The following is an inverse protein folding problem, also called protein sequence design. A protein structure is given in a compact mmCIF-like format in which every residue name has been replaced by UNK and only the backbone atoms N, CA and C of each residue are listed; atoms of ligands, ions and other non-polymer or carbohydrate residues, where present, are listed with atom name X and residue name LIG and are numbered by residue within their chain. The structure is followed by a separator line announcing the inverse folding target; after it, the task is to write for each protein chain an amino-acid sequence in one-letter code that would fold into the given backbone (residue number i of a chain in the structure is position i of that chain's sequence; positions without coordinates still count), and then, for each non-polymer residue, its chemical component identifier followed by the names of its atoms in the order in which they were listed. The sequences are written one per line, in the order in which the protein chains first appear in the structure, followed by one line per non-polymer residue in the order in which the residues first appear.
data_IF_345666892198
#
_entry.id   IF_345666892198
#
_cell.length_a   1.000
_cell.length_b   1.000
_cell.length_c   1.000
_cell.angle_alpha   90.00
_cell.angle_beta   90.00
_cell.angle_gamma   90.00
#
_symmetry.space_group_name_H-M   'P 1'
#
loop_
_entity.id
_entity.type
_entity.pdbx_description
1 polymer ?
#
# COMPACT_ATOMS: atom_id res chain seq x y z
N UNK A 1 -74.16 -1.24 37.53
CA UNK A 1 -73.27 0.18 37.08
C UNK A 1 -71.87 -1.14 37.43
N UNK A 2 -71.24 -1.01 36.07
CA UNK A 2 -69.67 -1.85 35.90
C UNK A 2 -68.72 -1.37 36.42
N UNK A 3 -68.50 -1.97 37.71
CA UNK A 3 -67.02 -1.24 37.99
C UNK A 3 -65.38 -2.30 36.61
N UNK A 4 -65.54 -1.51 35.97
CA UNK A 4 -64.38 -1.85 34.79
C UNK A 4 -63.27 -1.86 35.89
N UNK A 5 -62.89 -3.34 35.93
CA UNK A 5 -61.65 -3.83 36.96
C UNK A 5 -60.67 -2.77 36.63
N UNK A 6 -60.18 -1.66 37.79
CA UNK A 6 -58.80 -1.36 37.96
C UNK A 6 -57.75 -1.48 37.27
N UNK A 7 -57.52 -3.12 37.35
CA UNK A 7 -56.41 -4.05 36.74
C UNK A 7 -56.39 -3.87 35.44
N UNK A 8 -57.18 -3.38 34.20
CA UNK A 8 -57.33 -3.48 33.19
C UNK A 8 -56.75 -1.97 32.89
N UNK A 9 -57.42 -0.68 33.48
CA UNK A 9 -56.72 0.33 33.63
C UNK A 9 -55.14 0.18 33.55
N UNK A 10 -54.44 -0.26 34.69
CA UNK A 10 -52.93 -0.32 35.43
C UNK A 10 -52.33 -1.07 33.94
N UNK A 11 -53.27 -2.08 33.38
CA UNK A 11 -52.31 -2.93 32.32
C UNK A 11 -52.32 -2.33 30.87
N UNK A 12 -53.14 -1.47 30.70
CA UNK A 12 -53.12 -0.49 29.70
C UNK A 12 -52.11 0.60 29.72
N UNK A 13 -51.86 1.03 31.14
CA UNK A 13 -51.34 2.21 31.21
C UNK A 13 -49.76 1.63 31.48
N UNK A 14 -49.32 0.29 31.81
CA UNK A 14 -48.20 -0.26 31.75
C UNK A 14 -47.81 -0.54 30.26
N UNK A 15 -48.45 -1.14 29.36
CA UNK A 15 -48.09 -1.46 27.82
C UNK A 15 -47.78 0.04 27.27
N UNK A 16 -48.92 1.36 27.41
CA UNK A 16 -48.19 2.50 26.72
C UNK A 16 -47.17 3.29 27.52
N UNK A 17 -46.47 2.91 28.67
CA UNK A 17 -45.36 3.06 29.52
C UNK A 17 -43.95 2.70 28.50
N UNK A 18 -44.33 1.04 28.46
CA UNK A 18 -43.36 0.34 27.52
C UNK A 18 -43.21 0.95 26.37
N UNK A 19 -44.30 1.60 25.58
CA UNK A 19 -44.74 1.77 24.11
C UNK A 19 -43.20 2.60 23.68
N UNK A 20 -43.79 3.55 25.08
CA UNK A 20 -42.94 4.96 24.97
C UNK A 20 -41.70 4.86 25.19
N UNK A 21 -40.98 3.86 26.20
CA UNK A 21 -39.74 3.69 26.92
C UNK A 21 -39.01 2.87 25.47
N UNK A 22 -39.73 2.18 24.52
CA UNK A 22 -39.26 1.40 23.85
C UNK A 22 -38.89 2.72 22.14
N UNK A 23 -39.39 3.48 22.01
CA UNK A 23 -39.60 4.34 21.15
C UNK A 23 -38.36 5.04 21.64
N UNK A 24 -38.08 5.56 22.58
CA UNK A 24 -36.85 6.68 22.98
C UNK A 24 -35.79 5.59 23.17
N UNK A 25 -35.32 4.80 22.83
CA UNK A 25 -34.22 3.98 22.76
C UNK A 25 -33.94 3.51 21.45
N UNK A 26 -34.78 3.79 20.21
CA UNK A 26 -34.66 3.44 19.14
C UNK A 26 -34.02 4.70 18.49
N UNK A 27 -33.82 6.26 18.91
CA UNK A 27 -33.62 7.19 18.52
C UNK A 27 -32.37 7.58 19.21
N UNK A 28 -31.90 7.14 20.36
CA UNK A 28 -30.61 7.08 20.62
C UNK A 28 -29.35 6.08 20.38
N UNK A 29 -30.02 5.36 19.64
CA UNK A 29 -28.85 4.44 18.81
C UNK A 29 -28.63 5.24 17.56
N UNK A 30 -29.49 5.55 17.09
CA UNK A 30 -29.61 6.19 15.36
C UNK A 30 -28.22 7.16 15.09
N UNK A 31 -28.06 8.25 16.12
CA UNK A 31 -27.07 9.18 16.05
C UNK A 31 -25.95 9.03 16.13
N UNK A 32 -25.21 7.31 16.49
CA UNK A 32 -24.09 6.54 16.46
C UNK A 32 -24.19 5.98 15.01
N UNK A 33 -24.72 5.23 14.42
CA UNK A 33 -24.94 4.83 13.43
C UNK A 33 -24.62 5.82 11.86
N UNK A 34 -25.12 6.84 12.13
CA UNK A 34 -25.00 7.76 10.70
C UNK A 34 -23.71 8.12 10.94
N UNK A 35 -23.36 8.21 11.81
CA UNK A 35 -21.91 8.98 11.93
C UNK A 35 -20.58 7.49 11.91
N UNK A 36 -21.13 6.84 11.62
CA UNK A 36 -20.08 5.10 11.18
C UNK A 36 -20.16 5.19 9.97
N UNK A 37 -21.29 5.21 9.25
CA UNK A 37 -21.64 5.19 8.17
C UNK A 37 -21.03 6.52 7.27
N UNK A 38 -21.58 7.47 7.48
CA UNK A 38 -20.54 8.89 7.18
C UNK A 38 -19.03 8.81 7.52
N UNK A 39 -18.49 7.92 8.29
CA UNK A 39 -16.71 8.34 8.50
C UNK A 39 -16.72 6.73 7.10
N UNK A 40 -17.36 5.92 7.39
CA UNK A 40 -16.96 4.61 6.25
C UNK A 40 -17.08 5.20 4.42
N UNK A 41 -18.27 6.02 3.85
CA UNK A 41 -18.23 6.74 2.96
C UNK A 41 -16.75 7.58 2.78
N UNK A 42 -16.77 8.49 3.82
CA UNK A 42 -15.54 9.59 3.39
C UNK A 42 -14.14 8.48 3.76
N UNK A 43 -13.73 7.24 3.91
CA UNK A 43 -12.91 6.63 4.30
C UNK A 43 -12.45 6.25 3.23
N UNK A 44 -13.59 5.31 2.21
CA UNK A 44 -13.76 4.80 1.11
C UNK A 44 -13.11 6.11 -0.32
N UNK A 45 -14.02 7.17 -0.09
CA UNK A 45 -13.62 8.48 -0.93
C UNK A 45 -12.34 9.01 -0.54
N UNK A 46 -12.23 9.23 0.29
CA UNK A 46 -11.06 9.33 0.64
C UNK A 46 -9.00 8.08 0.21
N UNK A 47 -9.83 6.89 0.18
CA UNK A 47 -8.65 6.19 0.05
C UNK A 47 -8.92 6.01 -1.57
N UNK A 48 -9.96 5.93 -2.31
CA UNK A 48 -10.38 5.99 -3.56
C UNK A 48 -9.27 6.76 -4.36
N UNK A 49 -9.26 8.24 -3.72
CA UNK A 49 -8.23 9.28 -3.85
C UNK A 49 -7.19 9.47 -3.85
N UNK A 50 -6.88 8.89 -2.55
CA UNK A 50 -5.37 9.51 -2.12
C UNK A 50 -4.51 8.35 -1.72
N UNK A 51 -5.45 7.05 -1.76
CA UNK A 51 -4.64 6.00 -1.54
C UNK A 51 -3.60 5.10 -2.37
N UNK A 52 -3.46 5.73 -3.39
CA UNK A 52 -2.64 5.68 -4.38
C UNK A 52 -1.37 6.44 -4.47
N UNK A 53 -1.67 7.45 -3.90
CA UNK A 53 -0.20 8.48 -3.04
C UNK A 53 1.22 7.90 -3.07
N UNK A 54 2.31 8.19 -3.23
CA UNK A 54 3.54 7.30 -2.93
C UNK A 54 3.90 8.24 -1.46
N UNK A 55 4.52 7.47 -0.07
CA UNK A 55 3.72 7.88 1.14
C UNK A 55 5.29 8.79 1.05
N UNK A 56 4.86 9.46 2.08
CA UNK A 56 4.94 11.20 2.19
C UNK A 56 4.83 12.02 1.51
N UNK A 57 3.83 12.05 0.60
CA UNK A 57 3.03 12.12 -0.43
C UNK A 57 1.75 12.50 -0.50
N UNK A 58 1.24 14.63 -0.66
CA UNK A 58 -0.07 14.93 -0.41
C UNK A 58 -0.17 15.62 -1.76
N UNK A 59 -1.58 15.87 -2.19
CA UNK A 59 -2.13 16.09 -2.84
C UNK A 59 -1.90 18.21 -3.15
N UNK A 60 -1.66 18.85 -4.16
CA UNK A 60 -1.79 19.84 -4.04
C UNK A 60 -3.60 20.60 -4.24
N UNK A 61 -3.81 21.61 -3.14
CA UNK A 61 -5.06 21.99 -3.17
C UNK A 61 -5.82 22.37 -4.72
N UNK A 62 -4.76 22.76 -5.85
CA UNK A 62 -5.14 22.88 -7.44
C UNK A 62 -5.52 22.17 -7.93
N UNK A 63 -5.39 21.12 -7.40
CA UNK A 63 -5.86 19.78 -8.23
C UNK A 63 -4.74 19.12 -9.06
N UNK A 64 -3.58 19.96 -9.40
CA UNK A 64 -2.78 19.13 -10.51
C UNK A 64 -1.67 18.50 -9.46
N UNK A 65 -1.09 17.48 -9.44
CA UNK A 65 0.17 17.31 -8.62
C UNK A 65 0.19 16.95 -7.14
N UNK A 66 1.23 16.73 -6.75
CA UNK A 66 1.57 16.43 -5.50
C UNK A 66 2.86 17.12 -4.48
N UNK A 67 3.12 17.13 -3.27
CA UNK A 67 4.12 17.38 -2.78
C UNK A 67 4.49 16.04 -1.87
N UNK A 68 5.93 15.41 -2.16
CA UNK A 68 6.46 15.15 -1.86
C UNK A 68 7.50 14.89 -0.94
N UNK A 69 7.50 14.33 0.52
CA UNK A 69 8.67 14.15 1.67
C UNK A 69 9.50 12.95 1.29
N UNK A 70 10.78 13.59 -0.14
CA UNK A 70 11.78 11.95 -0.02
C UNK A 70 13.21 12.14 0.46
N UNK A 71 13.41 11.04 0.65
CA UNK A 71 14.96 10.79 1.68
C UNK A 71 15.94 11.29 0.78
N UNK A 72 16.84 12.40 1.35
CA UNK A 72 18.10 12.71 -0.07
C UNK A 72 19.00 12.02 0.08
N UNK A 73 20.34 11.88 -0.59
CA UNK A 73 21.25 11.04 -0.68
C UNK A 73 22.30 10.79 0.82
N UNK A 74 21.96 12.02 1.61
CA UNK A 74 22.59 12.09 2.94
C UNK A 74 21.61 11.45 3.97
N UNK A 75 20.38 11.13 3.78
CA UNK A 75 19.53 10.56 4.94
C UNK A 75 18.56 11.63 5.24
N UNK A 76 18.33 13.28 4.77
CA UNK A 76 17.70 14.11 5.44
C UNK A 76 16.20 14.55 4.25
N UNK A 77 15.72 14.66 4.62
CA UNK A 77 14.01 15.37 4.79
C UNK A 77 14.38 16.53 3.56
N UNK A 78 13.64 16.09 1.64
CA UNK A 78 13.93 17.19 1.12
C UNK A 78 12.20 17.04 0.40
N UNK A 79 11.74 18.13 0.65
CA UNK A 79 10.63 18.24 -0.41
C UNK A 79 10.71 18.77 -1.74
N UNK A 80 10.05 17.21 -2.22
CA UNK A 80 9.56 17.29 -3.82
C UNK A 80 7.93 17.55 -4.70
N UNK A 81 8.23 19.00 -5.52
CA UNK A 81 7.14 19.05 -6.31
C UNK A 81 6.91 18.04 -7.28
N UNK A 82 5.93 17.24 -7.96
CA UNK A 82 5.82 16.82 -8.63
C UNK A 82 4.33 17.61 -9.33
N UNK A 83 4.11 18.16 -10.52
CA UNK A 83 3.01 18.81 -11.13
C UNK A 83 2.14 17.59 -12.11
N UNK A 84 2.38 16.78 -12.75
CA UNK A 84 1.84 15.40 -13.27
C UNK A 84 1.17 14.47 -11.79
N UNK A 85 -0.04 13.88 -11.75
CA UNK A 85 -0.69 13.09 -11.14
C UNK A 85 0.19 12.04 -11.21
N UNK A 86 0.74 11.29 -12.38
CA UNK A 86 1.40 9.89 -12.44
C UNK A 86 2.57 10.34 -11.89
N UNK A 87 3.46 11.09 -12.04
CA UNK A 87 4.58 11.18 -10.85
C UNK A 87 4.39 11.24 -9.32
N UNK A 88 3.37 11.64 -9.03
CA UNK A 88 2.60 11.32 -7.35
C UNK A 88 2.42 10.18 -7.07
N UNK A 89 1.40 9.01 -8.58
CA UNK A 89 1.22 7.61 -7.90
C UNK A 89 1.97 6.87 -8.42
N UNK A 90 2.58 6.76 -7.72
CA UNK A 90 4.13 5.61 -7.38
C UNK A 90 4.18 4.46 -7.07
N UNK A 91 3.81 3.35 -7.56
CA UNK A 91 4.16 2.34 -7.89
C UNK A 91 5.81 1.86 -7.49
N UNK A 92 5.76 2.76 -6.58
CA UNK A 92 8.05 2.77 -6.47
C UNK A 92 7.86 1.98 -5.37
N UNK A 93 6.88 1.51 -5.00
CA UNK A 93 6.84 -0.13 -4.24
C UNK A 93 7.57 -1.35 -5.22
N UNK A 94 6.30 -0.91 -6.04
CA UNK A 94 5.83 -2.15 -6.92
C UNK A 94 7.46 -2.43 -7.86
N UNK A 95 7.90 -1.41 -8.12
CA UNK A 95 9.46 -0.78 -9.46
C UNK A 95 10.19 -1.64 -7.99
N UNK A 96 10.61 -0.96 -6.83
CA UNK A 96 11.26 -1.33 -6.19
C UNK A 96 11.39 -2.89 -6.00
N UNK A 97 9.92 -3.60 -6.14
CA UNK A 97 9.96 -5.05 -5.69
C UNK A 97 10.48 -5.59 -6.98
N UNK A 98 9.98 -5.18 -8.12
CA UNK A 98 10.26 -5.26 -9.40
C UNK A 98 12.21 -5.38 -9.50
N UNK A 99 12.22 -4.24 -9.49
CA UNK A 99 13.66 -4.56 -9.30
C UNK A 99 14.27 -5.70 -8.27
N UNK A 100 14.13 -5.69 -7.47
CA UNK A 100 14.49 -6.16 -6.14
C UNK A 100 14.82 -7.67 -6.59
N UNK A 101 13.11 -8.50 -6.98
CA UNK A 101 12.92 -9.55 -7.91
C UNK A 101 14.11 -9.80 -9.02
N UNK A 102 14.13 -8.97 -10.24
CA UNK A 102 15.12 -9.11 -11.17
C UNK A 102 16.84 -9.23 -10.99
N UNK A 103 16.60 -8.65 -9.74
CA UNK A 103 18.48 -9.23 -8.83
C UNK A 103 18.48 -9.98 -7.84
N UNK A 104 17.15 -10.08 -7.50
CA UNK A 104 17.74 -11.28 -6.26
C UNK A 104 18.57 -12.87 -6.69
N UNK A 105 19.26 -13.07 -6.46
CA UNK A 105 20.44 -13.98 -6.44
C UNK A 105 21.22 -14.16 -8.19
N UNK A 106 21.05 -12.72 -8.52
CA UNK A 106 21.89 -12.62 -9.43
C UNK A 106 23.76 -12.46 -9.80
N UNK A 107 24.35 -13.26 -10.30
CA UNK A 107 25.87 -13.60 -10.12
C UNK A 107 26.38 -12.26 -10.08
N UNK A 108 27.30 -11.88 -9.30
CA UNK A 108 28.35 -10.76 -9.04
C UNK A 108 28.84 -10.64 -11.39
N UNK A 109 28.78 -9.07 -11.22
CA UNK A 109 29.31 -8.84 -12.49
C UNK A 109 28.16 -8.86 -13.83
N UNK A 110 26.90 -9.90 -13.49
CA UNK A 110 25.82 -9.95 -14.42
C UNK A 110 24.58 -8.61 -13.80
N UNK A 111 23.93 -9.02 -15.08
CA UNK A 111 22.60 -7.78 -15.41
C UNK A 111 21.16 -8.37 -15.72
N UNK A 112 20.47 -8.19 -15.12
CA UNK A 112 18.99 -8.85 -15.88
C UNK A 112 18.60 -8.53 -17.42
N UNK A 113 17.91 -9.08 -17.99
CA UNK A 113 17.17 -8.45 -19.24
C UNK A 113 16.24 -9.52 -19.29
N UNK A 114 15.18 -8.77 -20.20
CA UNK A 114 13.95 -9.88 -21.07
C UNK A 114 13.92 -10.81 -20.82
N UNK A 115 15.28 -11.47 -21.61
CA UNK A 115 16.07 -13.01 -21.64
C UNK A 115 17.00 -13.36 -21.49
N UNK A 116 17.38 -13.34 -20.27
CA UNK A 116 18.39 -14.07 -19.61
C UNK A 116 19.05 -13.22 -18.79
N UNK A 117 20.94 -13.11 -19.23
CA UNK A 117 21.17 -11.87 -18.20
C UNK A 117 22.80 -11.66 -19.52
N UNK A 118 23.00 -10.21 -19.34
CA UNK A 118 24.63 -9.91 -19.67
C UNK A 118 25.50 -9.97 -18.42
N UNK A 119 26.89 -10.66 -18.42
CA UNK A 119 27.67 -10.86 -17.68
C UNK A 119 28.76 -10.45 -18.29
N UNK A 120 29.57 -9.66 -17.09
CA UNK A 120 31.09 -9.38 -17.28
C UNK A 120 31.98 -10.87 -17.02
N UNK A 121 32.59 -11.43 -18.71
CA UNK A 121 33.60 -12.61 -17.95
C UNK A 121 34.77 -12.31 -17.95
N UNK A 122 35.58 -10.35 -18.42
CA UNK A 122 37.19 -10.41 -18.42
C UNK A 122 37.09 -9.17 -18.77
N UNK A 123 38.22 -8.22 -19.28
CA UNK A 123 38.51 -6.99 -19.81
C UNK A 123 39.40 -7.71 -20.53
N UNK A 124 39.16 -6.58 -21.41
CA UNK A 124 40.29 -6.66 -22.78
C UNK A 124 41.83 -6.29 -22.52
N UNK A 125 43.38 -6.15 -23.21
CA UNK A 125 44.42 -5.65 -22.82
C UNK A 125 43.89 -4.12 -23.46
N UNK A 126 42.61 -3.39 -23.24
CA UNK A 126 42.63 -2.13 -23.11
C UNK A 126 41.66 -1.52 -22.25
N UNK A 127 41.75 -2.56 -21.23
CA UNK A 127 40.67 -2.51 -19.75
C UNK A 127 38.77 -2.24 -19.75
N UNK A 128 38.69 -2.80 -21.49
CA UNK A 128 37.49 -2.81 -21.69
C UNK A 128 36.54 -3.98 -21.30
N UNK A 129 35.71 -3.94 -20.85
CA UNK A 129 34.78 -4.92 -20.09
C UNK A 129 34.30 -5.92 -21.30
N UNK A 130 34.57 -7.10 -21.19
CA UNK A 130 34.11 -8.24 -22.12
C UNK A 130 32.77 -8.53 -21.51
N UNK A 131 31.77 -8.49 -22.69
CA UNK A 131 30.80 -9.06 -21.70
C UNK A 131 29.73 -10.14 -22.51
N UNK A 132 29.45 -11.39 -21.70
CA UNK A 132 28.36 -12.53 -22.34
C UNK A 132 27.22 -12.83 -22.65
N UNK A 133 26.02 -12.70 -23.40
CA UNK A 133 24.47 -12.89 -22.96
C UNK A 133 24.71 -14.14 -22.52
N UNK A 134 23.83 -14.44 -21.70
CA UNK A 134 23.48 -16.00 -20.83
C UNK A 134 22.16 -16.19 -20.98
N UNK A 135 21.76 -17.28 -21.34
CA UNK A 135 19.79 -16.99 -22.23
C UNK A 135 19.44 -18.01 -20.40
N UNK A 136 20.17 -19.13 -19.98
CA UNK A 136 19.70 -19.78 -19.02
C UNK A 136 19.77 -19.06 -17.65
N UNK A 137 18.97 -19.37 -17.38
CA UNK A 137 18.90 -18.93 -15.50
C UNK A 137 19.66 -19.33 -14.41
N UNK A 138 19.72 -20.62 -14.42
CA UNK A 138 20.91 -21.01 -14.07
C UNK A 138 22.68 -20.83 -14.51
N UNK A 139 22.86 -20.13 -15.06
CA UNK A 139 23.51 -19.20 -15.24
C UNK A 139 24.06 -17.81 -15.30
N UNK A 140 23.02 -17.47 -14.94
CA UNK A 140 23.08 -16.05 -14.95
C UNK A 140 22.35 -15.84 -13.38
N UNK A 141 21.51 -17.01 -12.17
CA UNK A 141 21.82 -17.16 -11.01
C UNK A 141 22.61 -18.07 -10.24
N UNK A 142 23.17 -17.43 -8.60
CA UNK A 142 23.61 -18.52 -7.85
C UNK A 142 22.81 -19.26 -7.57
N UNK A 143 23.80 -20.99 -7.25
CA UNK A 143 22.34 -21.84 -7.08
C UNK A 143 22.99 -22.09 -5.19
N UNK A 144 21.49 -23.16 -4.60
CA UNK A 144 22.11 -23.01 -3.18
C UNK A 144 23.54 -23.67 -2.82
N UNK A 145 23.99 -23.35 -2.09
CA UNK A 145 25.59 -23.75 -1.97
C UNK A 145 26.47 -23.39 -3.20
N UNK A 146 26.54 -23.02 -3.90
CA UNK A 146 27.14 -21.72 -4.81
C UNK A 146 28.65 -21.63 -4.63
N UNK A 147 29.57 -21.78 -3.91
CA UNK A 147 31.16 -21.20 -3.20
C UNK A 147 32.10 -20.38 -4.62
N UNK A 148 31.19 -20.21 -5.45
CA UNK A 148 32.11 -19.71 -6.98
C UNK A 148 32.11 -18.70 -6.44
N UNK A 149 33.01 -18.29 -6.81
CA UNK A 149 34.02 -16.45 -6.68
C UNK A 149 32.95 -15.66 -7.27
N UNK A 150 31.95 -15.57 -7.96
CA UNK A 150 30.83 -14.53 -8.62
C UNK A 150 29.44 -15.29 -7.49
N UNK A 151 29.44 -16.05 -6.86
CA UNK A 151 28.42 -16.44 -5.87
C UNK A 151 28.89 -16.70 -4.18
N UNK A 152 30.21 -15.69 -4.00
CA UNK A 152 30.04 -15.39 -2.56
C UNK A 152 29.82 -14.16 -2.29
N UNK A 153 29.31 -14.59 -1.02
CA UNK A 153 27.80 -13.96 -0.49
C UNK A 153 28.13 -12.92 0.43
N UNK A 154 27.47 -11.42 -0.81
CA UNK A 154 27.53 -10.41 -0.15
C UNK A 154 26.19 -10.21 -0.02
N UNK A 155 25.19 -10.96 0.20
CA UNK A 155 23.62 -10.71 0.51
C UNK A 155 22.70 -11.71 -0.54
N UNK A 156 22.78 -12.87 0.55
CA UNK A 156 21.29 -13.40 0.73
C UNK A 156 19.93 -13.22 1.05
#
# INVERSE_FOLDING_TARGET
MSILPLATLLVALALNIYSLNALSRRESGLSNVETAEKKHKLNEEFNRKFGALREGCFPRPKGKGCRCTVKGLLGHDEEKRFDRDEDCLQNYAAVLDELKNKFKGLKKGCYPRPKGCLCVVGKDSAGREITERRIKETECKCQKGDRSLQCRADGA
#
